data_IF_024340829371
#
_entry.id   IF_024340829371
#
_cell.length_a   1.000
_cell.length_b   1.000
_cell.length_c   1.000
_cell.angle_alpha   90.00
_cell.angle_beta   90.00
_cell.angle_gamma   90.00
#
_symmetry.space_group_name_H-M   'P 1'
#
loop_
_entity.id
_entity.type
_entity.pdbx_description
1 polymer ?
#
# COMPACT_ATOMS: atom_id res chain seq x y z
N UNK A 1 -7.57 50.93 -72.94
CA UNK A 1 -6.90 51.39 -72.04
C UNK A 1 -6.59 50.54 -70.49
N UNK A 2 -5.64 50.22 -70.58
CA UNK A 2 -5.12 49.72 -69.24
C UNK A 2 -3.43 50.27 -68.57
N UNK A 3 -3.87 50.67 -67.52
CA UNK A 3 -2.27 51.49 -67.05
C UNK A 3 -2.12 49.99 -65.83
N UNK A 4 -0.77 49.64 -66.06
CA UNK A 4 0.27 48.78 -64.61
C UNK A 4 0.37 49.72 -63.62
N UNK A 5 0.48 49.31 -62.65
CA UNK A 5 1.13 50.00 -61.39
C UNK A 5 2.98 49.64 -61.40
N UNK A 6 3.71 50.65 -61.28
CA UNK A 6 4.69 50.42 -60.53
C UNK A 6 5.94 49.59 -59.56
N UNK A 7 6.48 48.69 -60.25
CA UNK A 7 7.33 48.29 -59.07
C UNK A 7 8.44 48.76 -58.16
N UNK A 8 7.64 48.97 -56.77
CA UNK A 8 8.39 49.21 -56.00
C UNK A 8 9.78 48.49 -55.53
N UNK A 9 11.39 48.32 -55.63
CA UNK A 9 12.01 47.55 -54.85
C UNK A 9 11.70 47.99 -53.34
N UNK A 10 11.65 47.06 -53.03
CA UNK A 10 12.42 47.14 -51.18
C UNK A 10 13.56 46.30 -50.78
N UNK A 11 14.48 47.74 -50.49
CA UNK A 11 15.99 47.36 -49.79
C UNK A 11 15.35 46.46 -48.86
N UNK A 12 16.27 45.21 -48.98
CA UNK A 12 16.58 44.19 -47.49
C UNK A 12 17.63 45.15 -46.88
N UNK A 13 17.47 45.25 -45.58
CA UNK A 13 18.14 46.05 -44.37
C UNK A 13 18.28 44.59 -43.58
N UNK A 14 19.73 44.68 -43.97
CA UNK A 14 20.54 43.24 -42.99
C UNK A 14 20.30 43.63 -41.57
N UNK A 15 19.74 43.63 -40.57
CA UNK A 15 20.06 43.11 -39.33
C UNK A 15 20.48 42.13 -38.87
N UNK A 16 21.52 42.78 -37.99
CA UNK A 16 23.17 42.04 -37.59
C UNK A 16 22.55 42.31 -36.21
N UNK A 17 22.28 40.87 -35.55
CA UNK A 17 21.90 40.25 -34.23
C UNK A 17 22.92 40.37 -33.64
N UNK A 18 23.17 40.86 -32.12
CA UNK A 18 24.11 41.27 -31.01
C UNK A 18 24.07 39.62 -30.85
N UNK A 19 25.63 39.70 -30.69
CA UNK A 19 26.03 37.60 -29.79
C UNK A 19 26.08 37.19 -28.66
N UNK A 20 24.81 36.55 -28.69
CA UNK A 20 25.00 36.20 -27.23
C UNK A 20 26.13 36.00 -26.55
N UNK A 21 26.83 36.62 -25.98
CA UNK A 21 27.80 36.20 -24.73
C UNK A 21 26.95 35.27 -23.88
N UNK A 22 27.62 33.45 -23.83
CA UNK A 22 27.74 32.58 -23.25
C UNK A 22 27.85 33.08 -21.45
N UNK A 23 26.88 32.86 -20.40
CA UNK A 23 27.34 33.34 -19.42
C UNK A 23 28.58 32.69 -18.73
N UNK A 24 29.18 32.98 -17.71
CA UNK A 24 30.70 32.22 -16.96
C UNK A 24 30.06 31.76 -15.91
N UNK A 25 30.46 30.43 -15.23
CA UNK A 25 30.39 29.20 -14.17
C UNK A 25 30.07 30.14 -13.25
N UNK A 26 30.23 31.43 -12.78
CA UNK A 26 30.00 31.99 -11.87
C UNK A 26 28.51 32.81 -11.60
N UNK A 27 28.16 33.03 -13.10
CA UNK A 27 26.96 33.97 -12.96
C UNK A 27 25.77 33.08 -13.36
N UNK A 28 26.10 31.65 -13.11
CA UNK A 28 25.20 30.50 -13.71
C UNK A 28 24.85 30.11 -11.82
N UNK A 29 26.07 29.92 -11.01
CA UNK A 29 26.16 30.01 -9.84
C UNK A 29 25.10 31.16 -8.81
N UNK A 30 25.04 32.21 -9.32
CA UNK A 30 24.51 33.30 -8.41
C UNK A 30 22.66 33.16 -8.90
N UNK A 31 22.86 32.54 -10.42
CA UNK A 31 21.58 32.70 -11.16
C UNK A 31 20.50 31.30 -10.42
N UNK A 32 21.26 29.66 -10.05
CA UNK A 32 20.91 28.94 -9.25
C UNK A 32 20.96 29.32 -7.78
N UNK A 33 21.30 30.23 -7.10
CA UNK A 33 21.12 30.72 -5.73
C UNK A 33 19.84 31.55 -5.37
N UNK A 34 19.59 32.15 -6.79
CA UNK A 34 18.86 33.48 -6.36
C UNK A 34 17.19 32.87 -6.99
N UNK A 35 17.36 31.43 -7.42
CA UNK A 35 16.06 30.78 -7.68
C UNK A 35 15.42 29.99 -6.58
N UNK A 36 16.20 29.65 -5.75
CA UNK A 36 15.32 28.94 -4.30
C UNK A 36 14.88 30.14 -3.30
N UNK A 37 13.95 31.04 -4.33
CA UNK A 37 12.89 31.37 -3.74
C UNK A 37 11.68 29.48 -2.97
N UNK A 38 11.63 30.08 -2.00
CA UNK A 38 10.64 29.31 -1.55
C UNK A 38 9.72 28.52 -2.32
N UNK A 39 9.69 26.97 -2.78
CA UNK A 39 8.56 26.85 -3.00
C UNK A 39 8.10 26.17 -1.57
N UNK A 40 6.75 27.44 -1.30
CA UNK A 40 6.36 26.49 0.00
C UNK A 40 5.35 25.96 -0.31
N UNK A 41 5.90 24.22 -0.01
CA UNK A 41 5.30 23.06 0.02
C UNK A 41 4.27 23.15 0.55
N UNK A 42 2.51 23.03 0.08
CA UNK A 42 1.48 23.36 0.86
C UNK A 42 1.41 22.00 2.30
N UNK A 43 1.27 23.00 3.48
CA UNK A 43 1.82 21.33 4.28
C UNK A 43 0.16 20.09 3.78
N UNK A 44 1.01 18.91 3.90
CA UNK A 44 0.30 17.82 3.41
C UNK A 44 -0.47 17.33 5.02
N UNK A 45 -1.72 17.59 5.23
CA UNK A 45 -2.17 17.03 6.22
C UNK A 45 -2.94 15.68 6.09
N UNK A 46 -1.71 14.67 7.05
CA UNK A 46 -2.73 13.72 7.24
C UNK A 46 -1.35 12.68 6.56
N UNK A 47 -0.75 13.31 6.28
CA UNK A 47 0.88 12.75 5.78
C UNK A 47 1.98 13.52 6.10
N UNK A 48 3.59 12.66 5.69
CA UNK A 48 4.27 13.14 6.62
C UNK A 48 5.23 14.75 5.49
N UNK A 49 5.97 15.31 6.79
CA UNK A 49 6.29 16.51 5.83
C UNK A 49 7.79 16.93 6.33
N UNK A 50 8.51 17.37 5.54
CA UNK A 50 9.79 17.84 6.18
C UNK A 50 9.93 19.76 6.45
N UNK A 51 9.94 19.70 7.55
CA UNK A 51 9.48 20.95 8.33
C UNK A 51 10.80 21.40 9.25
N UNK A 52 11.22 22.79 8.65
CA UNK A 52 12.25 23.37 9.86
C UNK A 52 11.85 24.25 11.11
N UNK A 53 12.73 23.21 12.20
CA UNK A 53 12.39 24.18 13.33
C UNK A 53 12.48 25.61 13.61
N UNK A 54 11.48 26.12 14.19
CA UNK A 54 11.78 27.94 14.24
C UNK A 54 11.94 28.65 15.68
N UNK A 55 11.84 27.87 16.44
CA UNK A 55 11.75 28.08 17.82
C UNK A 55 11.68 26.84 18.86
N UNK A 56 12.36 26.87 20.12
CA UNK A 56 12.01 25.69 21.48
C UNK A 56 11.11 27.07 22.32
N UNK A 57 9.94 25.52 23.14
CA UNK A 57 9.25 26.19 23.83
C UNK A 57 8.71 25.91 25.00
N UNK A 58 8.85 25.64 26.12
CA UNK A 58 8.39 24.57 27.24
C UNK A 58 7.70 23.41 27.13
N UNK A 59 6.76 23.73 26.27
CA UNK A 59 6.34 22.76 25.38
C UNK A 59 6.46 21.81 24.45
N UNK A 60 7.85 22.34 23.62
CA UNK A 60 7.53 21.14 22.65
C UNK A 60 8.49 22.73 21.69
N UNK A 61 8.81 22.09 20.37
CA UNK A 61 8.61 22.64 19.36
C UNK A 61 8.04 23.43 18.13
N UNK A 62 8.84 24.62 17.38
CA UNK A 62 7.63 25.38 16.35
C UNK A 62 8.35 24.85 15.36
N UNK A 63 7.64 24.42 14.46
CA UNK A 63 7.88 24.26 13.43
C UNK A 63 7.67 25.02 11.96
N UNK A 64 8.09 25.73 10.79
CA UNK A 64 7.38 26.33 9.99
C UNK A 64 6.32 25.67 9.18
N UNK A 65 5.51 26.02 9.08
CA UNK A 65 4.10 25.82 8.01
C UNK A 65 4.08 26.66 6.79
N UNK A 66 4.75 27.38 6.72
CA UNK A 66 4.76 28.68 5.77
C UNK A 66 3.28 29.23 5.76
N UNK A 67 2.69 28.93 4.62
CA UNK A 67 1.39 29.68 4.74
C UNK A 67 0.19 29.46 5.89
N UNK A 68 0.44 28.28 6.95
CA UNK A 68 -0.16 27.94 7.70
C UNK A 68 0.03 27.90 9.03
N UNK A 69 1.36 28.94 8.94
CA UNK A 69 2.35 29.35 10.21
C UNK A 69 2.99 28.39 10.88
N UNK A 70 2.94 28.32 12.44
CA UNK A 70 4.14 27.67 13.01
C UNK A 70 3.06 26.55 13.63
N UNK A 71 3.81 25.89 13.46
CA UNK A 71 2.84 24.33 13.93
C UNK A 71 3.48 23.60 14.95
N UNK A 72 2.73 23.17 16.18
CA UNK A 72 3.34 22.83 17.31
C UNK A 72 4.08 21.15 17.64
N UNK A 73 4.88 21.03 17.64
CA UNK A 73 5.90 19.65 17.99
C UNK A 73 5.65 19.34 19.02
N UNK A 74 5.20 18.55 19.82
CA UNK A 74 4.71 18.68 21.56
C UNK A 74 5.98 18.14 21.70
N UNK A 75 6.26 18.21 23.48
CA UNK A 75 8.00 17.95 23.90
C UNK A 75 8.49 16.84 23.80
N UNK A 76 7.14 15.85 23.94
CA UNK A 76 7.36 14.47 24.21
C UNK A 76 7.67 13.78 22.43
N UNK A 77 7.43 14.51 21.72
CA UNK A 77 7.55 13.53 20.38
C UNK A 77 9.13 14.70 19.30
N UNK A 78 9.62 15.75 20.73
CA UNK A 78 11.18 16.23 20.14
C UNK A 78 12.12 15.55 20.18
N UNK A 79 12.92 15.15 19.21
CA UNK A 79 14.08 14.11 19.31
C UNK A 79 14.80 15.01 19.93
N UNK A 80 15.73 13.90 20.88
CA UNK A 80 17.08 14.37 21.57
C UNK A 80 18.01 15.28 20.57
N UNK A 81 18.18 16.53 21.12
CA UNK A 81 19.14 17.30 20.93
C UNK A 81 18.80 18.00 19.90
N UNK A 82 17.82 18.10 18.95
CA UNK A 82 16.26 19.20 18.34
C UNK A 82 17.06 20.81 18.54
N UNK A 83 17.64 21.19 17.63
CA UNK A 83 17.68 22.68 18.03
C UNK A 83 17.15 23.61 16.66
N UNK A 84 16.30 24.89 16.55
CA UNK A 84 16.21 25.84 16.28
C UNK A 84 17.10 25.29 15.21
N UNK A 85 16.59 25.52 14.00
CA UNK A 85 17.39 25.50 12.69
C UNK A 85 17.36 23.97 11.87
N UNK A 86 17.05 23.08 12.62
CA UNK A 86 16.93 21.85 12.21
C UNK A 86 15.88 21.49 11.65
N UNK A 87 15.72 20.71 10.41
CA UNK A 87 14.84 19.71 9.62
C UNK A 87 14.37 18.68 10.02
N UNK A 88 13.43 17.97 10.28
CA UNK A 88 12.84 16.91 10.72
C UNK A 88 11.72 16.72 9.62
N UNK A 89 12.01 15.28 9.26
CA UNK A 89 10.37 14.65 8.97
C UNK A 89 9.49 14.48 10.16
N UNK A 90 7.99 15.32 9.64
CA UNK A 90 7.05 14.97 11.22
C UNK A 90 6.33 14.59 10.37
N UNK A 91 4.95 13.91 10.96
CA UNK A 91 3.42 13.39 10.64
C UNK A 91 2.70 14.79 11.09
N UNK A 92 1.48 15.20 10.29
CA UNK A 92 0.80 16.75 10.30
C UNK A 92 -0.54 15.76 10.38
N UNK A 93 -1.15 16.00 11.61
CA UNK A 93 -2.84 15.84 11.52
C UNK A 93 -3.27 16.86 12.56
N UNK A 94 -4.45 16.75 12.81
CA UNK A 94 -5.31 17.28 13.54
C UNK A 94 -5.69 17.29 15.27
N UNK A 95 -5.40 18.05 16.28
CA UNK A 95 -5.69 18.30 17.70
C UNK A 95 -6.89 18.00 17.73
N UNK A 96 -7.31 17.61 19.10
CA UNK A 96 -8.85 17.53 19.29
C UNK A 96 -9.38 18.80 19.44
N UNK A 97 -8.59 20.13 18.83
CA UNK A 97 -9.67 21.78 18.89
C UNK A 97 -8.94 21.97 17.26
N UNK A 98 -8.72 20.40 16.36
CA UNK A 98 -8.64 21.18 15.51
C UNK A 98 -7.49 21.80 14.96
N UNK A 99 -6.50 22.24 15.40
CA UNK A 99 -5.47 23.24 15.14
C UNK A 99 -4.13 21.51 14.55
N UNK A 100 -3.63 22.01 13.41
CA UNK A 100 -2.73 21.31 13.17
C UNK A 100 -1.28 21.23 14.29
N UNK A 101 -1.19 19.79 14.28
CA UNK A 101 0.01 19.45 15.54
C UNK A 101 0.97 18.38 14.54
N UNK A 102 2.15 18.82 15.08
CA UNK A 102 3.19 18.02 14.47
C UNK A 102 3.46 16.14 15.54
N UNK A 103 3.86 15.42 15.36
CA UNK A 103 4.63 14.52 15.67
C UNK A 103 5.39 13.88 15.26
N UNK A 104 6.26 12.95 15.98
CA UNK A 104 7.30 11.95 15.10
C UNK A 104 6.98 10.42 15.41
N UNK A 105 5.64 10.29 16.00
CA UNK A 105 4.94 8.63 15.98
C UNK A 105 4.76 8.35 14.66
N UNK A 106 4.74 7.62 14.34
CA UNK A 106 4.64 6.92 13.00
C UNK A 106 2.88 6.35 12.55
N UNK A 107 1.85 7.01 12.29
CA UNK A 107 0.82 6.25 12.41
C UNK A 107 0.22 5.14 11.57
N UNK A 108 0.10 3.90 11.88
CA UNK A 108 -0.20 2.72 10.85
C UNK A 108 -0.88 3.10 10.06
N UNK A 109 -1.46 4.00 9.25
CA UNK A 109 -1.86 4.49 8.19
C UNK A 109 -1.95 6.17 8.12
N UNK A 110 -1.77 6.66 6.50
CA UNK A 110 -2.00 7.87 6.25
C UNK A 110 -3.20 8.32 5.40
N UNK A 111 -3.24 9.59 4.82
CA UNK A 111 -4.55 10.05 4.25
C UNK A 111 -4.24 9.04 2.70
N UNK A 112 -4.76 8.28 1.96
CA UNK A 112 -4.98 7.51 1.09
C UNK A 112 -4.76 6.47 0.88
N UNK A 113 -4.33 5.98 2.26
CA UNK A 113 -4.05 4.43 2.28
C UNK A 113 -5.39 3.85 3.08
N UNK A 114 -5.14 2.60 2.55
CA UNK A 114 -6.11 1.34 3.01
C UNK A 114 -5.18 0.91 4.05
N UNK A 115 -6.54 0.90 5.15
CA UNK A 115 -5.77 -0.11 6.66
C UNK A 115 -6.74 -1.06 7.08
N UNK A 116 -6.38 -1.94 7.63
CA UNK A 116 -6.83 -2.37 9.09
C UNK A 116 -6.63 -2.02 10.16
N UNK A 117 -7.83 -1.09 11.13
CA UNK A 117 -7.73 -0.85 11.90
C UNK A 117 -8.80 -1.29 12.83
N UNK A 118 -8.46 -1.00 14.19
CA UNK A 118 -9.05 -1.60 15.43
C UNK A 118 -10.10 -0.62 15.91
N UNK A 119 -11.12 -0.84 16.36
CA UNK A 119 -12.34 0.43 17.54
C UNK A 119 -11.83 -0.02 18.80
N UNK A 120 -11.22 0.96 18.71
CA UNK A 120 -10.88 1.69 19.84
C UNK A 120 -11.91 1.97 20.82
N UNK A 121 -12.95 2.71 20.16
CA UNK A 121 -14.30 3.24 20.69
C UNK A 121 -15.33 3.51 19.93
N UNK A 122 -16.33 3.74 20.37
CA UNK A 122 -17.93 4.35 19.75
C UNK A 122 -18.52 5.01 20.19
N UNK A 123 -19.13 6.15 19.93
CA UNK A 123 -20.40 7.30 20.39
C UNK A 123 -21.33 7.05 19.70
N UNK A 124 -22.42 8.22 20.63
CA UNK A 124 -23.77 8.25 19.21
C UNK A 124 -23.15 9.06 17.56
N UNK A 125 -22.09 9.31 17.08
CA UNK A 125 -21.40 9.86 15.88
C UNK A 125 -21.36 9.09 15.04
N UNK A 126 -20.73 8.16 15.91
CA UNK A 126 -19.11 6.77 14.99
C UNK A 126 -18.15 6.02 15.81
N UNK A 127 -17.86 5.76 15.30
CA UNK A 127 -16.73 4.70 15.67
C UNK A 127 -15.39 5.43 15.90
N UNK A 128 -14.29 5.32 16.44
CA UNK A 128 -13.32 5.70 16.68
C UNK A 128 -11.89 4.61 16.85
N UNK A 129 -11.11 4.63 15.29
CA UNK A 129 -9.67 3.48 15.38
C UNK A 129 -9.16 3.78 15.90
N UNK A 130 -8.33 3.00 16.51
CA UNK A 130 -6.63 3.15 16.87
C UNK A 130 -5.92 3.09 15.86
N UNK A 131 -4.95 4.11 14.95
CA UNK A 131 -4.43 4.25 13.90
C UNK A 131 -2.70 4.87 14.40
N UNK A 132 -2.39 4.44 15.32
CA UNK A 132 -1.27 4.53 16.16
C UNK A 132 -0.39 6.08 16.28
N UNK A 133 -1.77 7.14 16.65
CA UNK A 133 -1.54 8.38 17.06
C UNK A 133 -2.61 8.68 18.44
N UNK A 134 -2.00 9.79 19.35
CA UNK A 134 -2.86 9.77 20.26
C UNK A 134 -4.22 10.16 20.59
N UNK A 135 -4.71 10.96 19.13
CA UNK A 135 -6.45 10.82 18.71
C UNK A 135 -6.48 10.20 17.71
N UNK A 136 -7.76 9.12 17.97
CA UNK A 136 -7.74 7.78 17.57
C UNK A 136 -8.76 9.13 16.07
N UNK A 137 -8.22 7.77 15.04
CA UNK A 137 -9.53 8.30 13.53
C UNK A 137 -10.69 7.78 13.72
N UNK A 138 -11.60 8.96 13.60
CA UNK A 138 -12.97 9.26 13.10
C UNK A 138 -13.62 8.14 12.08
N UNK A 139 -14.25 7.33 12.29
CA UNK A 139 -15.64 6.85 11.03
C UNK A 139 -16.49 7.02 11.35
N UNK A 140 -17.48 8.28 11.03
CA UNK A 140 -18.75 8.25 11.52
C UNK A 140 -20.02 6.89 10.42
N UNK A 141 -20.83 7.43 11.36
CA UNK A 141 -21.69 6.10 10.50
C UNK A 141 -21.90 5.90 9.24
N UNK A 142 -22.36 7.27 8.61
CA UNK A 142 -22.40 7.22 7.44
C UNK A 142 -21.30 6.77 6.27
N UNK A 143 -20.29 6.42 7.11
CA UNK A 143 -19.04 6.28 6.31
C UNK A 143 -18.98 4.67 6.64
N UNK A 144 -19.39 3.78 7.30
CA UNK A 144 -19.60 2.81 7.68
C UNK A 144 -20.24 1.77 6.68
N UNK A 145 -20.38 0.56 6.55
CA UNK A 145 -21.18 -0.41 5.81
C UNK A 145 -22.04 -1.35 6.51
N UNK A 146 -21.62 -1.42 8.14
CA UNK A 146 -22.39 -2.11 9.15
C UNK A 146 -22.05 -1.30 10.27
N UNK A 147 -22.56 -1.26 11.77
CA UNK A 147 -22.14 -0.95 12.76
C UNK A 147 -20.84 -1.40 13.24
N UNK A 148 -20.16 -0.44 13.78
CA UNK A 148 -18.69 -1.01 14.15
C UNK A 148 -18.78 -1.29 15.73
N UNK A 149 -18.09 -2.45 16.09
CA UNK A 149 -18.08 -2.66 17.66
C UNK A 149 -16.72 -2.79 18.07
N UNK A 150 -16.68 -1.99 18.98
CA UNK A 150 -15.56 -1.97 20.26
C UNK A 150 -14.33 -3.32 20.21
N UNK A 151 -13.25 -2.82 20.21
CA UNK A 151 -12.47 -4.20 19.74
C UNK A 151 -12.25 -4.85 18.55
N UNK A 152 -12.97 -5.23 17.81
CA UNK A 152 -13.00 -5.10 16.23
C UNK A 152 -12.32 -5.00 15.09
N UNK A 153 -11.87 -5.15 14.27
CA UNK A 153 -11.00 -4.65 13.37
C UNK A 153 -11.45 -4.58 11.81
N UNK A 154 -11.79 -3.51 11.56
CA UNK A 154 -12.10 -3.26 9.87
C UNK A 154 -11.24 -2.55 8.69
N UNK A 155 -11.36 -2.80 7.95
CA UNK A 155 -10.36 -2.16 6.27
C UNK A 155 -11.18 -0.91 6.18
N UNK A 156 -10.44 -0.17 6.04
CA UNK A 156 -11.24 1.24 6.05
C UNK A 156 -10.32 2.28 5.08
N UNK A 157 -10.46 3.08 4.21
CA UNK A 157 -9.63 3.72 3.54
C UNK A 157 -9.55 5.59 4.68
N UNK A 158 -8.67 5.72 4.90
CA UNK A 158 -8.36 7.31 5.50
C UNK A 158 -8.07 7.91 4.47
N UNK A 159 -9.08 9.35 4.87
CA UNK A 159 -9.39 10.45 3.50
C UNK A 159 -9.78 11.68 4.12
N UNK A 160 -9.34 12.92 3.90
CA UNK A 160 -9.82 14.31 3.85
C UNK A 160 -11.50 14.41 3.33
N UNK A 161 -11.70 14.85 4.41
CA UNK A 161 -13.46 14.72 4.47
C UNK A 161 -13.82 16.39 3.72
N UNK A 162 -13.98 15.82 2.16
CA UNK A 162 -14.41 17.40 1.26
C UNK A 162 -15.47 18.67 1.79
N UNK A 163 -16.20 18.32 2.89
CA UNK A 163 -16.99 19.62 3.97
C UNK A 163 -16.03 20.19 4.50
N UNK A 164 -15.23 19.31 5.97
CA UNK A 164 -14.66 19.51 6.94
C UNK A 164 -13.34 19.90 7.34
N UNK A 165 -12.71 18.98 6.14
CA UNK A 165 -11.52 19.16 5.99
C UNK A 165 -10.68 18.25 6.47
N UNK A 166 -11.72 17.44 7.92
CA UNK A 166 -10.77 16.63 8.99
C UNK A 166 -10.62 15.21 8.59
N UNK A 167 -9.32 14.51 8.56
CA UNK A 167 -8.74 13.07 8.29
C UNK A 167 -9.95 12.32 9.16
N UNK A 168 -10.36 11.46 8.37
CA UNK A 168 -11.53 10.10 8.92
C UNK A 168 -11.46 9.26 7.93
N UNK A 169 -12.00 8.08 8.25
CA UNK A 169 -12.10 7.18 7.67
C UNK A 169 -13.31 6.42 7.40
N UNK A 170 -13.43 5.82 6.20
CA UNK A 170 -14.66 5.31 5.61
C UNK A 170 -14.18 3.54 5.39
N UNK A 171 -15.29 2.73 6.07
CA UNK A 171 -15.14 1.50 5.57
C UNK A 171 -16.03 1.25 4.26
N UNK A 172 -16.21 2.24 3.13
CA UNK A 172 -16.49 1.77 2.08
C UNK A 172 -15.68 2.06 0.97
N UNK A 173 -14.78 1.02 1.50
CA UNK A 173 -13.83 0.97 0.02
C UNK A 173 -13.61 0.85 -1.14
N UNK A 174 -15.22 0.56 -1.56
CA UNK A 174 -15.10 0.38 -3.47
C UNK A 174 -15.34 1.76 -3.87
N UNK A 175 -15.29 3.14 -3.00
CA UNK A 175 -15.47 4.35 -3.33
C UNK A 175 -14.11 4.87 -3.58
N UNK A 176 -13.11 4.51 -2.71
CA UNK A 176 -11.76 4.56 -2.82
C UNK A 176 -11.00 3.85 -3.31
N UNK A 177 -11.19 3.31 -4.70
CA UNK A 177 -10.70 2.04 -5.23
C UNK A 177 -10.43 3.23 -6.60
N UNK A 178 -9.50 2.49 -7.52
CA UNK A 178 -9.08 3.17 -8.61
C UNK A 178 -10.41 2.50 -9.91
N UNK A 179 -10.59 3.45 -10.24
CA UNK A 179 -11.54 3.44 -11.79
C UNK A 179 -10.96 2.99 -13.17
N UNK A 180 -9.17 3.42 -13.00
CA UNK A 180 -8.32 3.15 -14.23
C UNK A 180 -7.66 2.02 -14.24
N UNK A 181 -7.74 1.68 -16.03
CA UNK A 181 -7.44 0.38 -16.47
C UNK A 181 -5.73 0.10 -15.81
N UNK A 182 -5.23 -0.81 -14.73
CA UNK A 182 -4.47 -1.33 -14.36
C UNK A 182 -3.11 -1.69 -15.26
N UNK A 183 -2.11 -0.97 -15.44
CA UNK A 183 -0.94 -1.16 -16.50
C UNK A 183 -0.17 -2.37 -16.02
N UNK A 184 -0.77 -3.90 -15.17
CA UNK A 184 0.32 -4.83 -15.13
C UNK A 184 0.67 -6.01 -16.12
N UNK A 185 1.56 -6.39 -16.39
CA UNK A 185 1.65 -7.77 -16.71
C UNK A 185 1.73 -8.73 -15.81
N UNK A 186 1.45 -9.86 -16.44
CA UNK A 186 0.87 -11.51 -16.05
C UNK A 186 2.79 -11.80 -15.25
N UNK A 187 2.24 -11.99 -14.02
CA UNK A 187 3.48 -12.34 -13.15
C UNK A 187 4.24 -11.04 -12.51
N UNK A 188 3.54 -10.18 -12.63
CA UNK A 188 4.30 -8.59 -11.56
C UNK A 188 3.98 -9.07 -10.36
N UNK A 189 4.77 -8.49 -9.58
CA UNK A 189 4.64 -8.64 -7.96
C UNK A 189 4.15 -7.26 -7.60
N UNK A 190 3.17 -7.36 -6.96
CA UNK A 190 2.60 -6.06 -6.17
C UNK A 190 1.91 -6.73 -4.90
N UNK A 191 1.71 -5.45 -4.04
CA UNK A 191 1.45 -5.75 -2.50
C UNK A 191 -0.01 -5.77 -2.49
N UNK A 192 -0.37 -6.45 -1.40
CA UNK A 192 -1.90 -7.04 -1.30
C UNK A 192 -2.19 -6.67 -0.09
N UNK A 193 -3.48 -5.85 0.25
CA UNK A 193 -4.00 -6.13 1.69
C UNK A 193 -5.54 -7.27 1.37
N UNK A 194 -5.15 -8.25 1.93
CA UNK A 194 -6.34 -8.74 2.02
C UNK A 194 -7.52 -8.35 2.66
N UNK A 195 -8.69 -7.99 2.08
CA UNK A 195 -10.03 -7.12 2.12
C UNK A 195 -11.24 -8.62 2.52
N UNK A 196 -11.35 -9.07 1.78
CA UNK A 196 -13.00 -9.21 2.23
C UNK A 196 -13.09 -11.06 1.72
N UNK A 197 -13.25 -11.64 2.16
CA UNK A 197 -13.93 -13.09 2.08
C UNK A 197 -15.12 -13.15 1.35
N UNK A 198 -14.76 -13.97 0.06
CA UNK A 198 -16.95 -14.10 -1.03
C UNK A 198 -16.39 -15.61 -1.13
N UNK A 199 -17.85 -15.84 -1.73
CA UNK A 199 -17.55 -17.29 -2.28
C UNK A 199 -16.67 -17.82 -3.47
N UNK A 200 -16.24 -16.71 -3.78
CA UNK A 200 -15.38 -17.49 -5.07
C UNK A 200 -13.73 -17.49 -4.51
N UNK A 201 -13.47 -16.91 -3.33
CA UNK A 201 -12.00 -16.67 -2.67
C UNK A 201 -11.68 -15.03 -1.98
N UNK A 202 -11.00 -14.27 -2.43
CA UNK A 202 -10.81 -13.38 -1.28
C UNK A 202 -10.59 -11.82 -2.10
N UNK A 203 -11.45 -11.01 -1.60
CA UNK A 203 -11.29 -9.27 -2.88
C UNK A 203 -9.74 -8.83 -2.08
N UNK A 204 -8.76 -8.47 -2.30
CA UNK A 204 -7.80 -7.64 -1.90
C UNK A 204 -7.77 -6.77 -2.72
N UNK A 205 -6.96 -5.78 -1.67
CA UNK A 205 -6.43 -4.25 -2.26
C UNK A 205 -5.26 -3.84 -3.00
N UNK A 206 -4.68 -3.81 -4.05
CA UNK A 206 -3.40 -4.13 -4.72
C UNK A 206 -2.79 -2.78 -4.83
N UNK A 207 -1.49 -3.02 -4.39
CA UNK A 207 -0.68 -1.71 -4.82
C UNK A 207 -1.87 -0.21 -3.63
N UNK A 208 -2.12 -0.53 -2.96
CA UNK A 208 -3.14 0.61 -2.06
C UNK A 208 -4.12 1.19 -3.34
N UNK A 209 -4.20 0.46 -4.27
CA UNK A 209 -5.09 1.78 -5.55
C UNK A 209 -6.19 0.77 -6.15
N UNK A 210 -6.37 -0.61 -6.10
CA UNK A 210 -6.57 -1.74 -7.45
C UNK A 210 -7.68 -2.35 -6.45
N UNK A 211 -8.68 -3.11 -7.03
CA UNK A 211 -9.37 -4.06 -6.40
C UNK A 211 -8.64 -5.22 -7.48
N UNK A 212 -8.73 -6.43 -6.63
CA UNK A 212 -7.76 -7.61 -7.09
C UNK A 212 -8.92 -8.85 -6.25
N UNK A 213 -8.75 -9.89 -7.01
CA UNK A 213 -9.08 -11.47 -6.22
C UNK A 213 -8.10 -12.49 -6.45
N UNK A 214 -7.80 -12.94 -5.16
CA UNK A 214 -7.49 -14.46 -5.25
C UNK A 214 -8.89 -15.55 -4.83
N UNK A 215 -8.13 -16.63 -5.89
CA UNK A 215 -9.81 -17.30 -6.03
C UNK A 215 -9.17 -18.37 -5.31
N UNK A 216 -9.81 -19.52 -4.25
CA UNK A 216 -10.32 -20.15 -3.32
C UNK A 216 -8.71 -21.36 -3.68
N UNK A 217 -8.87 -21.90 -5.09
CA UNK A 217 -8.13 -22.67 -5.76
C UNK A 217 -6.44 -22.59 -5.90
N UNK A 218 -6.57 -20.77 -5.45
CA UNK A 218 -5.03 -19.79 -6.00
C UNK A 218 -4.18 -20.22 -4.29
N UNK A 219 -5.10 -20.39 -3.22
CA UNK A 219 -5.11 -20.39 -1.91
C UNK A 219 -4.33 -21.98 -1.28
N UNK A 220 -2.96 -21.86 -0.71
CA UNK A 220 -2.78 -22.83 -0.12
C UNK A 220 -2.18 -22.74 1.29
N UNK A 221 -2.41 -21.59 1.58
CA UNK A 221 -1.96 -20.89 3.07
C UNK A 221 -3.13 -20.54 3.72
N UNK A 222 -3.01 -20.04 4.98
CA UNK A 222 -4.31 -19.77 5.74
C UNK A 222 -4.24 -18.10 5.90
N UNK A 223 -5.11 -17.26 4.96
CA UNK A 223 -4.71 -16.09 4.58
C UNK A 223 -6.22 -15.73 4.90
N UNK A 224 -6.39 -14.31 6.29
CA UNK A 224 -7.19 -13.95 6.58
C UNK A 224 -7.09 -12.24 6.45
N UNK A 225 -8.75 -11.82 6.38
CA UNK A 225 -8.47 -10.06 6.37
C UNK A 225 -7.58 -9.51 7.25
N UNK A 226 -7.17 -8.47 6.38
CA UNK A 226 -5.99 -7.70 6.89
C UNK A 226 -4.95 -7.92 6.82
N UNK A 227 -4.79 -9.21 6.35
CA UNK A 227 -3.33 -9.56 5.88
C UNK A 227 -2.51 -8.82 4.93
N UNK A 228 -1.27 -7.91 4.81
CA UNK A 228 -0.85 -7.57 4.33
C UNK A 228 0.15 -8.87 3.05
N UNK A 229 0.30 -8.67 2.16
CA UNK A 229 1.18 -9.98 1.53
C UNK A 229 1.79 -9.51 -0.03
N UNK A 230 3.00 -9.91 -0.71
CA UNK A 230 2.84 -9.96 -1.84
C UNK A 230 2.36 -10.90 -2.30
N UNK A 231 1.42 -10.74 -3.78
CA UNK A 231 0.94 -11.28 -4.46
C UNK A 231 1.41 -11.33 -6.42
N UNK A 232 0.96 -11.87 -7.07
CA UNK A 232 1.33 -11.81 -8.02
C UNK A 232 0.00 -11.89 -9.75
N UNK A 233 0.23 -11.03 -10.73
CA UNK A 233 -0.58 -10.95 -11.47
C UNK A 233 -0.46 -12.01 -12.41
N UNK A 234 -1.62 -12.65 -12.43
CA UNK A 234 -2.63 -13.70 -13.59
C UNK A 234 -3.03 -12.84 -14.66
N UNK A 235 -4.31 -12.36 -14.27
CA UNK A 235 -4.60 -11.53 -15.56
C UNK A 235 -5.49 -10.04 -14.97
N UNK A 236 -4.97 -8.91 -15.46
CA UNK A 236 -5.40 -8.16 -15.92
C UNK A 236 -7.25 -7.98 -16.36
N UNK A 237 -8.05 -8.02 -16.01
CA UNK A 237 -9.67 -8.16 -16.62
C UNK A 237 -9.66 -7.03 -17.27
N UNK A 238 -11.12 -6.89 -18.27
CA UNK A 238 -11.11 -6.11 -19.22
C UNK A 238 -12.27 -5.13 -18.51
N UNK A 239 -12.91 -5.08 -17.34
CA UNK A 239 -13.17 -4.20 -16.22
C UNK A 239 -12.75 -3.78 -14.91
N UNK A 240 -11.23 -3.92 -15.46
CA UNK A 240 -10.07 -3.74 -14.64
C UNK A 240 -9.63 -3.85 -12.98
N UNK A 241 -10.72 -5.09 -12.85
CA UNK A 241 -9.97 -5.83 -11.97
C UNK A 241 -9.10 -6.64 -12.16
N UNK A 242 -8.22 -7.52 -11.05
CA UNK A 242 -7.19 -8.03 -11.34
C UNK A 242 -6.85 -9.10 -10.69
N UNK A 243 -6.95 -10.30 -11.60
CA UNK A 243 -6.73 -12.01 -10.44
C UNK A 243 -5.77 -12.21 -10.56
N UNK A 244 -5.32 -12.75 -8.97
CA UNK A 244 -4.15 -12.48 -8.72
C UNK A 244 -3.87 -14.07 -8.07
N UNK A 245 -2.27 -14.48 -7.95
CA UNK A 245 -2.16 -15.71 -7.24
C UNK A 245 -1.18 -15.44 -6.17
N UNK A 246 -1.01 -16.00 -4.91
CA UNK A 246 -0.56 -16.32 -3.99
C UNK A 246 1.38 -16.54 -4.08
N UNK A 247 1.30 -17.36 -5.36
CA UNK A 247 2.90 -17.88 -5.68
C UNK A 247 3.00 -17.16 -7.22
N UNK A 248 4.36 -17.15 -7.09
CA UNK A 248 5.19 -16.65 -8.51
C UNK A 248 5.03 -17.29 -9.75
N UNK A 249 4.93 -16.87 -10.78
CA UNK A 249 4.85 -17.72 -12.09
C UNK A 249 5.88 -18.77 -12.14
N UNK A 250 5.84 -19.84 -12.66
CA UNK A 250 7.27 -20.89 -13.03
C UNK A 250 7.39 -21.80 -11.54
N UNK A 251 6.95 -20.73 -10.27
CA UNK A 251 7.38 -22.29 -8.77
C UNK A 251 6.11 -23.57 -9.18
N UNK A 252 6.94 -24.57 -9.41
CA UNK A 252 5.85 -25.87 -9.71
C UNK A 252 5.27 -26.15 -8.14
N UNK A 253 4.01 -25.82 -8.06
CA UNK A 253 3.29 -26.25 -6.40
C UNK A 253 3.15 -27.34 -6.12
N UNK A 254 3.58 -28.12 -7.30
CA UNK A 254 4.07 -29.43 -7.02
C UNK A 254 5.42 -30.16 -6.24
N UNK A 255 6.22 -29.70 -6.48
CA UNK A 255 7.70 -29.22 -6.36
C UNK A 255 7.92 -29.03 -4.53
N UNK A 256 7.28 -27.66 -4.28
CA UNK A 256 7.36 -27.24 -3.08
C UNK A 256 6.56 -27.89 -2.02
N UNK A 257 5.17 -28.76 -2.65
CA UNK A 257 4.50 -29.68 -1.45
C UNK A 257 5.05 -30.58 -1.66
N UNK A 258 5.76 -31.51 -2.37
CA UNK A 258 6.45 -31.89 -2.37
C UNK A 258 7.62 -32.49 -1.87
N UNK A 259 8.24 -31.46 -1.38
CA UNK A 259 9.59 -31.07 -0.50
C UNK A 259 9.14 -31.25 0.84
N UNK A 260 8.15 -30.55 1.20
CA UNK A 260 7.34 -29.98 2.85
C UNK A 260 6.90 -31.72 2.66
N UNK A 261 5.83 -32.43 1.78
CA UNK A 261 5.61 -33.81 2.50
C UNK A 261 6.83 -34.58 2.63
N UNK A 262 7.78 -34.65 2.10
CA UNK A 262 9.38 -35.52 2.18
C UNK A 262 9.85 -34.96 3.65
N UNK A 263 10.00 -33.45 3.80
CA UNK A 263 10.36 -33.40 5.05
C UNK A 263 9.51 -34.09 6.55
N UNK A 264 8.13 -33.48 6.29
CA UNK A 264 7.25 -33.98 7.33
C UNK A 264 6.98 -35.57 7.42
N UNK A 265 7.73 -36.36 6.31
CA UNK A 265 7.92 -38.16 6.15
C UNK A 265 9.01 -38.03 7.01
N UNK A 266 10.25 -37.40 6.63
CA UNK A 266 11.68 -37.61 7.44
C UNK A 266 11.60 -36.93 8.90
N UNK A 267 10.56 -36.04 9.21
CA UNK A 267 10.64 -35.75 10.72
C UNK A 267 9.75 -36.54 11.54
N UNK A 268 9.05 -37.80 10.77
CA UNK A 268 7.80 -38.60 11.30
C UNK A 268 8.21 -40.20 10.93
N UNK A 269 9.49 -40.79 11.32
CA UNK A 269 10.14 -41.78 11.32
C UNK A 269 9.75 -42.40 9.87
N UNK A 270 9.72 -41.53 8.61
CA UNK A 270 9.59 -41.73 7.12
C UNK A 270 8.10 -42.57 7.12
N UNK A 271 7.08 -42.05 7.52
CA UNK A 271 5.72 -42.50 6.94
C UNK A 271 4.89 -41.22 7.39
N UNK A 272 3.50 -41.25 6.51
CA UNK A 272 2.38 -39.80 6.66
C UNK A 272 1.34 -40.96 6.72
N UNK A 273 0.65 -40.59 7.76
CA UNK A 273 -0.88 -41.42 8.08
C UNK A 273 -1.93 -41.27 6.93
N UNK A 274 -1.57 -40.44 5.88
CA UNK A 274 -2.37 -40.27 4.57
C UNK A 274 -1.74 -40.63 3.17
N UNK A 275 -3.20 -40.80 2.49
CA UNK A 275 -2.37 -41.97 1.49
C UNK A 275 -3.40 -41.40 -0.04
N UNK A 276 -3.28 -42.18 -1.13
CA UNK A 276 -4.25 -41.84 -2.24
C UNK A 276 -5.58 -42.09 -2.07
N UNK A 277 -5.97 -42.65 -1.00
CA UNK A 277 -7.75 -42.44 -1.02
C UNK A 277 -7.89 -42.00 0.23
N UNK A 278 -7.34 -41.27 1.07
CA UNK A 278 -7.78 -40.10 2.48
C UNK A 278 -8.62 -39.20 2.13
N UNK A 279 -9.61 -38.47 2.40
CA UNK A 279 -10.31 -38.12 2.71
C UNK A 279 -9.38 -36.19 2.05
N UNK A 280 -10.35 -35.63 1.69
CA UNK A 280 -10.17 -34.23 1.56
C UNK A 280 -9.87 -33.40 2.78
N UNK A 281 -10.63 -33.49 3.78
CA UNK A 281 -10.70 -32.72 4.79
C UNK A 281 -10.02 -32.89 5.80
N UNK A 282 -9.38 -34.21 5.62
CA UNK A 282 -8.17 -34.92 6.60
C UNK A 282 -6.65 -34.67 6.29
N UNK A 283 -6.91 -34.33 4.60
CA UNK A 283 -6.15 -33.32 3.94
C UNK A 283 -5.61 -32.20 4.06
N UNK A 284 -6.67 -31.28 4.22
CA UNK A 284 -6.82 -30.47 4.38
C UNK A 284 -6.16 -29.85 5.62
N UNK A 285 -6.94 -30.11 6.92
CA UNK A 285 -6.32 -30.42 8.03
C UNK A 285 -5.11 -30.65 8.45
N UNK A 286 -4.24 -31.25 7.80
CA UNK A 286 -2.80 -31.74 8.25
C UNK A 286 -2.11 -30.98 7.28
N UNK A 287 -2.05 -30.15 6.04
CA UNK A 287 -1.39 -29.87 5.56
C UNK A 287 -1.93 -28.69 4.94
N UNK A 288 -3.07 -28.43 5.09
CA UNK A 288 -3.60 -27.26 4.69
C UNK A 288 -3.43 -26.62 3.22
N UNK A 289 -3.58 -28.18 2.11
CA UNK A 289 -3.71 -27.99 0.99
C UNK A 289 -4.89 -28.57 0.18
N UNK A 290 -5.33 -28.72 -1.42
CA UNK A 290 -6.55 -29.95 -1.46
C UNK A 290 -6.05 -30.90 -1.92
N UNK A 291 -6.43 -31.68 -2.28
CA UNK A 291 -6.70 -33.47 -2.23
C UNK A 291 -6.18 -32.90 -3.94
N UNK A 292 -6.39 -32.46 -4.88
CA UNK A 292 -5.80 -32.40 -5.99
C UNK A 292 -3.98 -32.25 -5.83
N UNK A 293 -3.44 -30.83 -4.99
CA UNK A 293 -2.21 -30.59 -4.55
C UNK A 293 -1.59 -32.02 -4.06
N UNK A 294 -2.06 -32.54 -3.38
CA UNK A 294 -1.66 -33.75 -2.65
C UNK A 294 -1.44 -34.70 -3.51
N UNK A 295 -2.44 -35.31 -4.14
CA UNK A 295 -2.15 -36.24 -5.10
C UNK A 295 -1.16 -36.26 -6.27
N UNK A 296 -1.00 -34.71 -6.48
CA UNK A 296 -0.26 -33.97 -7.57
C UNK A 296 1.13 -34.38 -7.23
N UNK A 297 1.69 -34.33 -5.99
CA UNK A 297 2.54 -34.43 -4.87
C UNK A 297 2.71 -35.54 -4.92
N UNK A 298 2.36 -36.71 -4.01
CA UNK A 298 2.00 -38.08 -3.98
C UNK A 298 2.77 -38.84 -5.43
N UNK A 299 2.19 -38.17 -6.39
CA UNK A 299 2.54 -38.53 -7.77
C UNK A 299 3.90 -38.57 -8.53
N UNK A 300 4.19 -36.97 -7.96
CA UNK A 300 5.64 -36.72 -8.27
C UNK A 300 6.86 -37.54 -7.56
N UNK A 301 6.48 -37.24 -6.24
CA UNK A 301 7.40 -38.40 -5.12
C UNK A 301 7.64 -39.62 -5.72
N UNK A 302 6.45 -40.26 -6.00
CA UNK A 302 6.21 -41.68 -6.65
C UNK A 302 6.91 -41.98 -7.71
N UNK A 303 6.82 -41.56 -8.46
CA UNK A 303 7.91 -41.64 -10.15
C UNK A 303 9.28 -40.92 -10.24
N UNK A 304 9.31 -40.26 -9.02
CA UNK A 304 11.03 -40.19 -8.15
C UNK A 304 11.71 -41.21 -7.43
N UNK A 305 10.95 -41.96 -7.07
CA UNK A 305 10.76 -43.36 -6.32
C UNK A 305 11.61 -42.86 -5.20
N UNK A 306 10.91 -41.97 -4.08
CA UNK A 306 11.54 -41.61 -3.10
C UNK A 306 10.17 -42.11 -2.12
N UNK A 307 8.78 -42.84 -2.44
CA UNK A 307 8.18 -43.33 -1.88
C UNK A 307 7.52 -44.19 -2.06
N UNK A 308 7.02 -45.01 -1.45
CA UNK A 308 5.88 -46.01 -1.48
C UNK A 308 4.25 -45.34 -0.83
N UNK A 309 3.10 -45.97 -1.77
CA UNK A 309 2.18 -45.79 -1.64
C UNK A 309 1.01 -46.37 -1.09
N UNK A 310 0.44 -46.46 -0.18
CA UNK A 310 -0.74 -47.34 0.51
C UNK A 310 -1.82 -46.41 0.20
N UNK A 311 -3.37 -47.35 0.49
CA UNK A 311 -4.37 -46.75 0.49
C UNK A 311 -4.98 -45.08 1.25
N UNK A 312 -4.53 -45.45 2.55
CA UNK A 312 -4.51 -44.70 3.87
C UNK A 312 -2.86 -44.45 4.70
N UNK A 313 -2.04 -43.98 3.54
CA UNK A 313 -0.28 -43.93 4.20
C UNK A 313 0.39 -44.30 3.33
N UNK A 314 1.69 -43.28 3.60
CA UNK A 314 2.94 -43.11 2.20
C UNK A 314 3.88 -43.20 3.14
N UNK A 315 4.96 -44.26 2.78
CA UNK A 315 6.26 -44.37 3.40
C UNK A 315 7.27 -44.16 2.42
N UNK A 316 8.21 -43.78 2.70
CA UNK A 316 9.74 -43.46 2.18
C UNK A 316 10.19 -44.81 2.00
N UNK A 317 10.71 -44.47 0.59
CA UNK A 317 11.58 -45.48 0.20
C UNK A 317 13.25 -45.49 0.88
N UNK A 318 14.16 -46.38 1.30
CA UNK A 318 14.92 -46.64 1.54
C UNK A 318 15.96 -46.11 0.73
#
# INVERSE_FOLDING_TARGET
ASLQPHRHRRKKLLRIQPERKTPTATENNLFFISNHKKQTDMIKLGDYNILTVVKEVDFGLYLDGGDEGEILLPSRYVPEGAEPGDTMEVFIYLDNEERLVATTEIPLAKVGDFAYLEVAWVNQHGAFLNWGLMKDLFCPFREQKMRMVKGNKYIVHVHLDEESYRIMASAKVEHFLSEEMPHYQRGDEVDMLVWQKTDLGFKVIVDNKFQGLIYDDQIFEYIHTGDRMKGYVNTVRPDGKIDLMVQPLGRRRTTDFAETLLEYMRGNGGMCPLGDKSDAEDIKEMFHVSKKVFKRAVGDLYKRRLISISDNSLKLND
#
